data_IF_404988520512
#
_entry.id   IF_404988520512
#
_cell.length_a   1.000
_cell.length_b   1.000
_cell.length_c   1.000
_cell.angle_alpha   90.00
_cell.angle_beta   90.00
_cell.angle_gamma   90.00
#
_symmetry.space_group_name_H-M   'P 1'
#
loop_
_entity.id
_entity.type
_entity.pdbx_description
1 polymer ?
#
# COMPACT_ATOMS: atom_id res chain seq x y z
N UNK A 1 -25.43 9.04 -2.47
CA UNK A 1 -24.69 9.62 -3.76
C UNK A 1 -24.75 8.52 -5.15
N UNK A 2 -25.52 8.57 -6.24
CA UNK A 2 -25.21 8.00 -6.79
C UNK A 2 -24.11 7.95 -7.79
N UNK A 3 -23.42 6.57 -7.35
CA UNK A 3 -21.60 6.66 -8.54
C UNK A 3 -21.62 6.06 -9.40
N UNK A 4 -22.68 6.10 -10.49
CA UNK A 4 -22.66 6.23 -12.08
C UNK A 4 -21.78 7.07 -12.70
N UNK A 5 -21.78 7.88 -12.29
CA UNK A 5 -20.80 9.33 -12.70
C UNK A 5 -19.54 9.35 -12.69
N UNK A 6 -19.22 8.49 -12.06
CA UNK A 6 -17.67 8.59 -11.33
C UNK A 6 -16.76 7.70 -11.96
N UNK A 7 -15.44 8.06 -12.67
CA UNK A 7 -14.43 7.28 -12.85
C UNK A 7 -14.29 6.63 -11.62
N UNK A 8 -13.39 5.77 -11.93
CA UNK A 8 -13.23 4.63 -11.18
C UNK A 8 -11.71 3.83 -11.84
N UNK A 9 -10.98 3.19 -10.74
CA UNK A 9 -9.75 2.18 -10.95
C UNK A 9 -9.78 1.11 -9.60
N UNK A 10 -9.65 -0.25 -9.82
CA UNK A 10 -9.25 -1.57 -8.98
C UNK A 10 -8.14 -2.05 -9.52
N UNK A 11 -8.26 -2.59 -8.49
CA UNK A 11 -7.04 -3.87 -8.31
C UNK A 11 -7.40 -4.75 -7.46
N UNK A 12 -7.50 -6.04 -7.74
CA UNK A 12 -7.91 -7.21 -6.61
C UNK A 12 -6.57 -8.54 -6.81
N UNK A 13 -6.64 -8.90 -5.55
CA UNK A 13 -5.08 -9.33 -4.93
C UNK A 13 -6.36 -11.07 -4.57
N UNK A 14 -6.25 -11.50 -5.20
CA UNK A 14 -6.12 -13.57 -4.27
C UNK A 14 -5.03 -13.50 -3.10
N UNK A 15 -5.79 -14.20 -1.96
CA UNK A 15 -4.80 -14.40 -1.12
C UNK A 15 -5.34 -15.94 -0.22
N UNK A 16 -4.08 -16.30 0.13
CA UNK A 16 -4.12 -17.40 0.78
C UNK A 16 -5.47 -17.63 2.44
N UNK A 17 -5.00 -15.97 2.69
CA UNK A 17 -6.03 -15.77 3.89
C UNK A 17 -7.40 -15.82 4.06
N UNK A 18 -8.24 -16.37 5.10
CA UNK A 18 -9.44 -16.13 5.28
C UNK A 18 -9.78 -14.76 5.01
N UNK A 19 -11.06 -14.83 4.99
CA UNK A 19 -11.73 -13.00 4.75
C UNK A 19 -11.67 -12.70 6.32
N UNK A 20 -11.52 -13.16 7.48
CA UNK A 20 -11.58 -12.46 8.66
C UNK A 20 -9.85 -12.24 8.95
N UNK A 21 -8.97 -12.59 8.46
CA UNK A 21 -7.52 -12.33 8.67
C UNK A 21 -7.08 -11.18 7.35
N UNK A 22 -8.21 -11.12 6.42
CA UNK A 22 -7.72 -10.09 5.41
C UNK A 22 -8.00 -9.31 6.03
N UNK A 23 -9.63 -9.08 6.39
CA UNK A 23 -10.10 -8.12 6.98
C UNK A 23 -9.22 -7.03 8.84
N UNK A 24 -9.05 -8.27 9.00
CA UNK A 24 -8.34 -7.27 9.97
C UNK A 24 -6.95 -7.23 9.78
N UNK A 25 -5.89 -7.72 8.41
CA UNK A 25 -4.94 -6.86 8.19
C UNK A 25 -5.67 -5.28 7.25
N UNK A 26 -6.72 -5.48 6.39
CA UNK A 26 -6.66 -4.41 5.89
C UNK A 26 -7.60 -3.10 6.91
N UNK A 27 -7.68 -3.54 8.26
CA UNK A 27 -8.82 -2.57 9.07
C UNK A 27 -7.03 -1.81 9.80
N UNK A 28 -6.39 -2.29 9.37
CA UNK A 28 -4.89 -1.51 10.09
C UNK A 28 -4.77 -0.17 8.93
N UNK A 29 -5.22 0.59 8.95
CA UNK A 29 -4.84 1.38 7.88
C UNK A 29 -3.49 2.05 7.41
N UNK A 30 -2.94 2.45 8.70
CA UNK A 30 -1.42 3.21 8.66
C UNK A 30 -0.80 2.15 7.91
N UNK A 31 -0.87 0.72 8.44
CA UNK A 31 -0.03 -0.43 7.79
C UNK A 31 -0.76 -0.63 6.50
N UNK A 32 -1.67 -1.06 5.75
CA UNK A 32 -1.82 -1.06 4.86
C UNK A 32 -1.91 -0.02 3.62
N UNK A 33 -1.88 1.75 3.87
CA UNK A 33 -1.45 2.80 3.55
C UNK A 33 0.37 2.50 3.07
N UNK A 34 0.83 2.07 4.29
CA UNK A 34 2.45 2.29 4.28
C UNK A 34 2.93 1.34 3.65
N UNK A 35 2.31 0.07 3.29
CA UNK A 35 2.21 -0.56 2.01
C UNK A 35 2.83 -0.15 0.22
N UNK A 36 2.01 1.41 -0.23
CA UNK A 36 2.05 1.95 -1.37
C UNK A 36 3.42 2.17 -1.37
N UNK A 37 4.50 1.35 -2.82
CA UNK A 37 5.48 1.80 -2.93
C UNK A 37 5.84 3.45 -3.30
N UNK A 38 5.05 4.21 -3.33
CA UNK A 38 5.33 5.74 -4.16
C UNK A 38 4.21 6.39 -2.66
N UNK A 39 3.94 5.91 -1.31
CA UNK A 39 3.57 6.98 -0.57
C UNK A 39 4.63 7.33 0.67
N UNK A 40 4.51 8.21 0.54
CA UNK A 40 5.58 8.62 2.02
C UNK A 40 4.63 8.94 3.37
N UNK A 41 4.15 8.21 4.71
CA UNK A 41 3.47 8.87 5.75
C UNK A 41 4.48 9.65 6.48
N UNK A 42 4.17 11.13 6.42
CA UNK A 42 4.65 11.41 7.33
C UNK A 42 4.40 12.13 9.01
N UNK A 43 2.71 12.17 8.74
CA UNK A 43 2.23 11.93 9.85
C UNK A 43 1.02 11.30 9.93
N UNK A 44 0.39 10.34 10.78
CA UNK A 44 -0.91 9.65 11.16
C UNK A 44 -1.48 9.80 12.61
N UNK A 45 -2.47 10.20 12.34
CA UNK A 45 -3.54 10.76 13.85
C UNK A 45 -4.63 10.15 13.42
N UNK A 46 -4.83 9.20 14.83
CA UNK A 46 -5.94 8.31 14.81
C UNK A 46 -6.64 8.25 16.05
N UNK A 47 -7.81 8.74 16.73
CA UNK A 47 -8.33 8.87 17.89
C UNK A 47 -8.18 7.29 17.88
N UNK A 48 -8.63 6.17 17.43
CA UNK A 48 -8.71 4.38 17.46
C UNK A 48 -7.61 3.61 16.97
N UNK A 49 -7.14 3.06 17.65
CA UNK A 49 -6.25 1.69 17.33
C UNK A 49 -7.20 0.38 16.27
N UNK A 50 -8.40 0.06 16.55
CA UNK A 50 -9.34 -0.38 15.96
C UNK A 50 -10.29 0.19 14.92
N UNK A 51 -10.70 -0.03 13.82
CA UNK A 51 -10.96 0.50 12.84
C UNK A 51 -12.99 0.58 13.25
N UNK A 52 -13.18 1.37 13.13
CA UNK A 52 -14.94 2.56 13.56
C UNK A 52 -15.60 2.88 12.79
N UNK A 53 -16.82 2.60 12.14
CA UNK A 53 -17.52 3.10 11.54
C UNK A 53 -17.35 4.87 12.26
N UNK A 54 -17.55 5.33 10.94
CA UNK A 54 -17.19 7.06 11.20
C UNK A 54 -16.13 7.42 12.02
N UNK A 55 -14.93 6.89 11.96
CA UNK A 55 -13.72 6.90 12.42
C UNK A 55 -13.38 7.74 11.59
N UNK A 56 -12.42 8.63 12.25
CA UNK A 56 -11.70 9.78 11.02
C UNK A 56 -10.26 9.81 11.37
N UNK A 57 -9.15 9.61 10.47
CA UNK A 57 -7.84 9.36 10.26
C UNK A 57 -7.23 10.64 9.73
N UNK A 58 -6.31 11.78 10.63
CA UNK A 58 -5.63 12.73 9.71
C UNK A 58 -4.39 12.06 9.24
N UNK A 59 -3.90 12.54 8.00
CA UNK A 59 -2.72 12.22 7.74
C UNK A 59 -2.19 13.24 6.99
N UNK A 60 -0.80 13.20 7.15
CA UNK A 60 0.41 14.18 5.86
C UNK A 60 1.12 13.10 5.23
N UNK A 61 0.98 13.28 3.86
CA UNK A 61 1.94 12.48 3.32
C UNK A 61 2.62 13.07 1.87
N UNK A 62 3.68 12.82 1.23
CA UNK A 62 4.11 12.84 0.11
C UNK A 62 4.15 11.84 -1.11
N UNK A 63 3.11 11.82 -2.06
CA UNK A 63 3.40 10.78 -3.53
C UNK A 63 4.70 10.98 -3.69
N UNK A 64 5.47 10.23 -3.88
CA UNK A 64 6.91 10.42 -4.33
C UNK A 64 6.59 10.48 -6.17
N UNK A 65 5.54 9.76 -6.75
CA UNK A 65 5.16 9.64 -7.82
C UNK A 65 5.34 10.87 -8.97
N UNK A 66 4.68 12.17 -8.01
CA UNK A 66 4.40 13.02 -8.19
C UNK A 66 4.45 14.33 -7.62
N UNK A 67 5.36 14.22 -6.72
CA UNK A 67 5.75 15.03 -5.28
C UNK A 67 4.89 15.99 -4.86
N UNK A 68 3.95 15.58 -4.58
CA UNK A 68 2.59 16.36 -4.05
C UNK A 68 2.65 15.43 -2.94
N UNK A 69 2.67 16.84 -1.94
CA UNK A 69 2.50 16.92 -0.42
C UNK A 69 0.99 17.07 0.00
N UNK A 70 0.03 16.50 0.64
CA UNK A 70 -0.86 16.92 1.23
C UNK A 70 -1.00 16.61 2.72
N UNK A 71 -2.17 17.62 3.51
CA UNK A 71 -2.97 16.62 4.55
C UNK A 71 -4.15 16.41 4.10
N UNK A 72 -4.63 15.77 4.38
CA UNK A 72 -6.22 15.33 4.47
C UNK A 72 -7.09 14.72 6.00
N UNK A 73 -7.94 14.48 5.84
CA UNK A 73 -8.70 13.59 7.03
C UNK A 73 -9.51 12.52 5.98
N UNK A 74 -9.34 11.12 6.38
CA UNK A 74 -9.95 10.12 5.92
C UNK A 74 -11.68 9.71 6.92
N UNK A 75 -12.62 9.38 6.57
CA UNK A 75 -14.00 9.08 7.07
C UNK A 75 -13.79 7.62 6.78
N UNK A 76 -14.40 6.85 7.73
CA UNK A 76 -14.66 5.29 7.63
C UNK A 76 -16.29 5.62 7.73
N UNK A 77 -16.93 4.58 6.47
CA UNK A 77 -18.23 3.98 6.60
C UNK A 77 -18.25 2.83 5.79
N UNK A 78 -19.87 2.51 5.66
CA UNK A 78 -20.18 1.09 5.36
C UNK A 78 -19.31 0.18 5.83
N UNK A 79 -18.90 0.14 7.07
CA UNK A 79 -18.22 -0.82 7.57
C UNK A 79 -18.96 -2.30 8.14
N UNK A 80 -18.25 -3.15 6.76
CA UNK A 80 -19.24 -4.59 7.07
C UNK A 80 -18.15 -5.98 7.59
N UNK A 81 -17.81 -5.96 8.83
CA UNK A 81 -17.41 -6.89 9.34
C UNK A 81 -16.77 -8.21 8.25
N UNK A 82 -15.44 -8.41 8.14
CA UNK A 82 -15.19 -9.65 6.99
C UNK A 82 -15.57 -9.22 5.74
N UNK A 83 -16.20 -8.21 5.15
CA UNK A 83 -16.87 -8.01 3.93
C UNK A 83 -16.21 -6.75 3.22
N UNK A 84 -15.98 -5.76 4.28
CA UNK A 84 -15.18 -4.52 3.91
C UNK A 84 -15.70 -3.47 4.34
N UNK A 85 -15.23 -2.13 3.98
CA UNK A 85 -15.16 -0.75 4.34
C UNK A 85 -15.23 0.18 3.74
N UNK A 86 -15.52 1.51 3.20
CA UNK A 86 -15.23 2.40 2.48
C UNK A 86 -14.30 3.66 3.46
N UNK A 87 -13.51 4.49 2.58
CA UNK A 87 -12.34 5.57 3.24
C UNK A 87 -12.69 6.21 1.98
N UNK A 88 -13.70 7.51 2.59
CA UNK A 88 -13.79 8.73 2.11
C UNK A 88 -12.79 9.70 2.38
N UNK A 89 -12.14 10.67 1.05
CA UNK A 89 -11.39 11.67 1.90
C UNK A 89 -11.80 13.08 1.74
N UNK A 90 -11.15 13.73 2.42
CA UNK A 90 -11.90 15.17 2.62
C UNK A 90 -11.44 16.12 1.06
N UNK A 91 -10.46 15.82 0.67
CA UNK A 91 -9.72 16.59 -0.61
C UNK A 91 -8.97 15.57 -1.60
N UNK A 92 -8.89 16.00 -2.73
CA UNK A 92 -8.27 15.70 -3.98
C UNK A 92 -9.36 15.06 -4.72
N UNK A 93 -8.74 14.79 -6.26
CA UNK A 93 -9.73 14.10 -7.19
C UNK A 93 -10.03 12.63 -6.70
N UNK A 94 -9.54 12.13 -5.93
CA UNK A 94 -9.80 10.67 -5.14
C UNK A 94 -10.57 11.19 -4.46
N UNK A 95 -12.29 10.51 -4.33
CA UNK A 95 -13.14 11.19 -2.86
C UNK A 95 -13.56 9.56 -2.18
N UNK A 96 -13.16 8.03 -2.66
CA UNK A 96 -13.12 7.12 -2.05
C UNK A 96 -12.16 6.20 -2.49
N UNK A 97 -11.76 5.41 -0.93
CA UNK A 97 -11.41 3.83 -1.60
C UNK A 97 -12.40 2.83 -0.96
N UNK A 98 -12.60 1.73 -1.74
CA UNK A 98 -13.68 0.97 -1.46
C UNK A 98 -12.62 -0.56 -1.25
N UNK A 99 -12.86 -0.99 0.27
CA UNK A 99 -12.17 -2.05 0.16
C UNK A 99 -13.23 -3.22 0.33
N UNK A 100 -12.86 -4.24 -0.43
CA UNK A 100 -14.09 -5.02 -0.84
C UNK A 100 -13.33 -6.54 -0.39
N UNK A 101 -13.98 -7.53 0.16
CA UNK A 101 -13.46 -8.68 0.97
C UNK A 101 -14.05 -9.89 0.06
N UNK A 102 -13.93 -10.73 -0.42
CA UNK A 102 -14.66 -12.02 -0.77
C UNK A 102 -14.68 -13.26 -0.51
N UNK A 103 -14.72 -14.33 0.35
CA UNK A 103 -14.52 -15.33 1.04
C UNK A 103 -14.48 -16.11 -0.60
N UNK A 104 -13.24 -17.32 -0.44
CA UNK A 104 -13.15 -18.12 -1.67
C UNK A 104 -13.37 -19.32 -0.81
N UNK A 105 -13.11 -20.73 -1.19
CA UNK A 105 -12.40 -21.65 -1.08
C UNK A 105 -11.66 -22.22 -0.52
N UNK A 106 -11.05 -21.17 -1.26
CA UNK A 106 -8.89 -21.11 -0.55
C UNK A 106 -8.69 -20.19 0.01
N UNK A 107 -8.88 -19.42 0.72
CA UNK A 107 -9.15 -18.00 1.17
C UNK A 107 -9.64 -17.33 0.90
N UNK A 108 -9.01 -15.86 0.55
CA UNK A 108 -10.05 -14.48 0.21
C UNK A 108 -9.54 -13.55 -0.89
N UNK A 109 -10.28 -13.15 -1.44
CA UNK A 109 -10.31 -11.68 -2.40
C UNK A 109 -9.70 -10.61 -1.78
N UNK A 110 -9.20 -9.99 -1.85
CA UNK A 110 -9.04 -8.50 -1.48
C UNK A 110 -9.34 -7.58 -2.88
N UNK A 111 -10.32 -6.79 -2.92
CA UNK A 111 -10.67 -5.77 -4.17
C UNK A 111 -9.96 -4.61 -3.24
N UNK A 112 -9.68 -3.40 -4.39
CA UNK A 112 -9.12 -2.28 -3.88
C UNK A 112 -10.05 -0.93 -4.86
N UNK A 113 -11.12 -0.43 -4.67
CA UNK A 113 -11.65 0.44 -5.79
C UNK A 113 -11.49 1.97 -5.56
N UNK A 114 -11.24 2.11 -6.43
CA UNK A 114 -10.82 4.12 -5.87
C UNK A 114 -12.06 4.65 -6.75
N UNK A 115 -12.38 5.92 -6.33
CA UNK A 115 -13.72 6.19 -6.53
C UNK A 115 -12.89 7.93 -6.61
N UNK A 116 -12.80 8.02 -8.69
CA UNK A 116 -12.42 10.06 -8.44
C UNK A 116 -13.63 10.67 -8.91
N UNK A 117 -13.97 12.01 -8.60
CA UNK A 117 -14.70 13.05 -9.64
C UNK A 117 -14.10 12.86 -11.00
N UNK A 118 -15.31 12.42 -11.74
CA UNK A 118 -15.22 13.18 -13.36
C UNK A 118 -13.98 14.47 -13.30
N UNK A 119 -13.42 14.33 -14.26
CA UNK A 119 -12.13 15.22 -14.65
C UNK A 119 -13.34 16.21 -15.69
N UNK A 120 -13.98 17.35 -15.16
CA UNK A 120 -14.83 18.08 -16.69
C UNK A 120 -13.67 18.46 -17.40
N UNK A 121 -14.12 18.42 -18.52
CA UNK A 121 -13.31 18.75 -19.93
C UNK A 121 -13.64 20.31 -20.13
N UNK A 122 -13.29 21.17 -19.42
CA UNK A 122 -13.39 22.07 -20.07
C UNK A 122 -12.87 23.01 -21.41
N UNK A 123 -13.69 22.78 -22.39
CA UNK A 123 -13.44 23.34 -23.55
C UNK A 123 -12.25 24.71 -23.86
N UNK A 124 -12.06 25.68 -23.01
CA UNK A 124 -11.58 26.48 -22.61
C UNK A 124 -10.05 26.60 -21.35
N UNK A 125 -10.01 24.64 -21.24
CA UNK A 125 -9.08 24.69 -20.32
C UNK A 125 -7.84 24.90 -21.30
N UNK A 126 -6.42 25.55 -20.35
CA UNK A 126 -5.25 26.19 -20.67
C UNK A 126 -4.80 24.33 -20.62
N UNK A 127 -3.65 23.85 -21.51
CA UNK A 127 -2.56 22.88 -21.51
C UNK A 127 -2.05 22.92 -20.06
N UNK A 128 -1.96 23.77 -19.71
CA UNK A 128 -1.07 24.02 -18.39
C UNK A 128 -1.42 22.94 -17.31
N UNK A 129 -3.53 23.88 -16.94
CA UNK A 129 -4.48 23.59 -16.16
C UNK A 129 -4.76 21.80 -16.71
N UNK A 130 -4.98 21.77 -17.70
CA UNK A 130 -5.00 19.80 -17.79
C UNK A 130 -3.58 19.20 -16.95
N UNK A 131 -2.97 19.36 -17.38
CA UNK A 131 -1.57 19.15 -17.09
C UNK A 131 -1.47 19.15 -15.56
N UNK A 132 -1.90 20.24 -15.00
CA UNK A 132 -2.03 20.23 -13.41
C UNK A 132 -3.01 18.80 -12.90
N UNK A 133 -4.13 18.84 -13.67
CA UNK A 133 -5.56 17.60 -13.40
C UNK A 133 -4.63 16.08 -13.24
N UNK A 134 -4.01 16.32 -14.74
CA UNK A 134 -3.32 14.83 -14.71
C UNK A 134 -2.38 14.79 -13.65
N UNK A 135 -1.58 15.12 -13.23
CA UNK A 135 -0.50 14.84 -11.87
C UNK A 135 -1.24 14.59 -10.86
N UNK A 136 -2.67 14.85 -10.56
CA UNK A 136 -3.39 14.63 -9.39
C UNK A 136 -3.96 13.02 -9.36
N UNK A 137 -3.78 12.69 -11.02
CA UNK A 137 -4.44 11.21 -11.25
C UNK A 137 -3.35 10.39 -10.85
N UNK A 138 -3.55 9.41 -9.37
CA UNK A 138 -2.70 8.47 -8.70
C UNK A 138 -2.76 7.10 -9.64
N UNK A 139 -1.97 7.18 -10.41
CA UNK A 139 -1.63 5.95 -10.51
C UNK A 139 -1.09 5.02 -9.51
N UNK A 140 -0.62 4.98 -8.45
CA UNK A 140 -0.03 4.13 -7.51
C UNK A 140 -1.32 3.14 -7.18
N UNK A 141 -2.14 2.74 -7.66
CA UNK A 141 -3.12 1.73 -7.23
C UNK A 141 -2.58 0.36 -7.81
N UNK A 142 -2.63 0.59 -8.40
CA UNK A 142 -1.42 -1.07 -9.45
C UNK A 142 -0.28 -1.53 -8.53
N UNK A 143 0.71 -0.66 -8.68
CA UNK A 143 1.72 -0.71 -7.94
C UNK A 143 1.59 -1.34 -6.31
N UNK A 144 0.64 -0.52 -5.86
CA UNK A 144 -0.09 -0.75 -4.24
C UNK A 144 -0.28 -2.06 -4.14
N UNK A 145 -1.25 -2.57 -4.95
CA UNK A 145 -2.26 -3.88 -5.19
C UNK A 145 -1.19 -4.74 -5.14
N UNK A 146 -0.12 -5.01 -6.17
CA UNK A 146 0.78 -5.49 -5.57
C UNK A 146 2.13 -5.62 -4.99
N UNK A 147 2.29 -4.47 -4.45
CA UNK A 147 2.95 -4.65 -3.27
C UNK A 147 2.17 -5.14 -1.87
N UNK A 148 0.89 -4.92 -1.84
CA UNK A 148 -0.03 -5.55 -0.44
C UNK A 148 0.26 -7.44 -0.91
N UNK A 149 0.03 -7.51 -2.55
CA UNK A 149 -0.03 -9.19 -2.87
C UNK A 149 1.47 -9.58 -2.41
N UNK A 150 2.38 -9.03 -2.30
CA UNK A 150 3.89 -9.57 -1.91
C UNK A 150 3.92 -9.71 -0.61
N UNK A 151 3.61 -8.07 0.14
CA UNK A 151 2.92 -8.55 1.78
C UNK A 151 2.11 -9.71 2.07
N UNK A 152 1.14 -9.72 1.74
CA UNK A 152 0.61 -10.94 2.07
C UNK A 152 0.94 -12.38 1.71
N UNK A 153 1.87 -12.80 1.10
CA UNK A 153 2.19 -13.82 0.66
C UNK A 153 3.39 -13.97 1.02
N UNK A 154 4.63 -13.37 1.38
CA UNK A 154 5.88 -12.62 2.05
C UNK A 154 5.29 -13.39 3.42
N UNK A 155 4.27 -12.89 4.48
CA UNK A 155 3.79 -13.22 5.43
C UNK A 155 3.03 -14.26 5.92
N UNK A 156 2.49 -15.07 4.43
CA UNK A 156 1.38 -16.35 4.56
C UNK A 156 3.01 -17.27 4.31
N UNK A 157 3.43 -17.09 3.98
CA UNK A 157 5.04 -18.22 3.81
C UNK A 157 6.04 -17.95 4.77
N UNK A 158 6.55 -16.93 5.26
CA UNK A 158 7.41 -16.53 6.34
C UNK A 158 7.33 -15.82 7.16
N UNK A 159 5.69 -15.58 7.84
CA UNK A 159 4.96 -15.50 9.02
C UNK A 159 5.75 -16.10 10.18
N UNK A 160 5.69 -17.36 10.03
CA UNK A 160 5.75 -17.80 11.44
C UNK A 160 7.64 -18.27 11.81
N UNK A 161 8.28 -17.70 10.44
CA UNK A 161 9.54 -17.63 11.25
C UNK A 161 9.96 -16.92 12.25
N UNK A 162 10.54 -16.71 13.41
CA UNK A 162 10.92 -15.85 14.20
C UNK A 162 12.27 -14.46 14.12
N UNK A 163 11.17 -13.53 14.41
CA UNK A 163 12.09 -12.24 13.78
C UNK A 163 11.31 -12.04 12.45
N UNK A 164 11.19 -12.35 11.47
CA UNK A 164 10.84 -12.10 10.40
C UNK A 164 10.07 -11.09 10.24
N UNK A 165 8.30 -11.49 11.07
CA UNK A 165 7.42 -10.84 11.50
C UNK A 165 7.72 -8.96 11.98
N UNK A 166 8.76 -9.20 12.93
CA UNK A 166 9.38 -7.66 13.41
C UNK A 166 9.47 -7.42 12.38
N UNK A 167 10.71 -7.80 12.04
CA UNK A 167 11.67 -7.18 10.95
C UNK A 167 11.27 -6.30 10.14
N UNK A 168 9.81 -7.85 9.08
CA UNK A 168 9.17 -6.71 7.90
C UNK A 168 8.04 -5.66 8.46
N UNK A 169 7.66 -5.91 9.86
CA UNK A 169 6.61 -4.54 10.02
C UNK A 169 6.87 -3.69 11.23
N UNK A 170 8.27 -3.74 11.74
CA UNK A 170 8.75 -2.57 12.93
C UNK A 170 9.88 -1.79 12.23
N UNK A 171 10.43 -2.93 11.44
CA UNK A 171 11.79 -2.10 10.89
C UNK A 171 11.47 -1.71 9.23
N UNK A 172 11.37 -2.65 8.57
CA UNK A 172 10.73 -2.23 7.27
C UNK A 172 9.95 -1.48 6.76
N UNK A 173 8.68 -1.61 7.13
CA UNK A 173 7.45 -0.77 6.95
C UNK A 173 7.41 0.33 7.34
N UNK A 174 7.89 0.68 8.41
CA UNK A 174 8.52 2.22 8.90
C UNK A 174 8.66 3.26 7.46
N UNK A 175 9.88 2.61 7.42
CA UNK A 175 11.30 3.11 6.18
C UNK A 175 10.08 4.04 5.08
N UNK A 176 10.24 5.38 5.26
CA UNK A 176 10.00 5.90 4.01
C UNK A 176 10.17 5.00 2.27
N UNK A 177 9.15 5.10 1.41
CA UNK A 177 9.70 4.07 0.11
C UNK A 177 11.09 4.49 -0.30
N UNK A 178 11.34 5.48 -0.55
CA UNK A 178 12.97 5.68 -1.11
C UNK A 178 13.72 4.91 0.08
N UNK A 179 13.85 4.83 1.38
CA UNK A 179 14.23 4.40 2.08
C UNK A 179 14.61 2.70 1.83
N UNK A 180 12.99 2.09 1.72
CA UNK A 180 13.21 0.65 1.41
C UNK A 180 13.80 0.08 -0.21
N UNK A 181 13.71 1.14 -0.88
CA UNK A 181 15.02 1.15 -2.45
C UNK A 181 16.17 1.19 -2.10
N UNK A 182 16.57 2.10 -1.29
CA UNK A 182 18.18 2.30 -0.84
C UNK A 182 18.43 1.06 -0.16
N UNK A 183 17.91 0.66 0.97
CA UNK A 183 18.08 -0.84 1.63
C UNK A 183 17.86 -1.61 0.98
N UNK A 184 17.48 -1.81 -0.09
CA UNK A 184 17.09 -3.17 -0.89
C UNK A 184 18.36 -3.31 -1.84
N UNK A 185 18.95 -2.13 -2.10
CA UNK A 185 20.16 -2.30 -3.35
C UNK A 185 21.20 -2.78 -2.34
N UNK A 186 21.64 -2.23 -1.12
CA UNK A 186 22.15 -2.43 -0.17
C UNK A 186 22.66 -4.02 0.49
N UNK A 187 21.11 -4.39 0.60
CA UNK A 187 21.30 -5.89 1.49
C UNK A 187 21.66 -7.01 -0.35
N UNK A 188 21.56 -6.04 -1.31
CA UNK A 188 21.53 -7.03 -2.67
C UNK A 188 23.40 -7.03 -2.94
N UNK A 189 23.85 -5.58 -2.70
CA UNK A 189 25.05 -5.72 -2.64
C UNK A 189 26.24 -6.55 -1.65
N UNK A 190 25.39 -6.07 -0.55
CA UNK A 190 26.14 -7.20 0.66
C UNK A 190 26.41 -8.89 0.30
N UNK A 191 24.69 -9.17 -0.18
CA UNK A 191 24.47 -10.18 -0.35
C UNK A 191 25.97 -11.20 -1.33
N UNK A 192 25.70 -10.10 -2.72
CA UNK A 192 26.52 -10.47 -3.74
C UNK A 192 28.06 -10.46 -3.05
N UNK A 193 28.62 -9.53 -2.33
CA UNK A 193 30.05 -9.45 -1.19
C UNK A 193 29.87 -10.84 -0.49
N UNK A 194 29.17 -11.07 -0.13
CA UNK A 194 29.48 -12.35 1.15
C UNK A 194 29.52 -13.36 -0.16
N UNK A 195 28.69 -13.45 -0.91
CA UNK A 195 28.76 -15.05 -1.82
C UNK A 195 30.21 -14.93 -2.70
N UNK A 196 30.85 -13.79 -3.25
CA UNK A 196 32.72 -13.58 -3.55
C UNK A 196 33.56 -13.98 -2.37
N UNK A 197 32.87 -13.88 -0.74
CA UNK A 197 34.14 -13.73 0.17
C UNK A 197 34.08 -15.45 0.06
N UNK A 198 32.76 -15.98 0.24
CA UNK A 198 32.73 -17.38 0.29
C UNK A 198 33.26 -18.52 -0.59
N UNK A 199 32.89 -17.78 -2.42
CA UNK A 199 33.70 -18.48 -3.11
C UNK A 199 35.63 -18.20 -3.49
N UNK A 200 36.13 -17.41 -2.62
CA UNK A 200 37.52 -16.91 -2.27
C UNK A 200 38.31 -17.97 -1.13
N UNK A 201 37.43 -17.76 0.01
CA UNK A 201 37.50 -18.83 0.97
C UNK A 201 37.80 -20.25 0.88
N UNK A 202 36.39 -20.89 -0.06
CA UNK A 202 36.36 -21.82 -0.73
C UNK A 202 37.75 -22.59 -1.32
N UNK A 203 38.23 -21.51 -2.59
CA UNK A 203 39.76 -21.96 -3.00
C UNK A 203 40.39 -21.86 -2.11
N UNK A 204 40.69 -21.01 -1.60
CA UNK A 204 41.95 -21.13 -0.52
C UNK A 204 42.06 -22.39 0.14
N UNK A 205 40.81 -22.89 0.88
CA UNK A 205 40.91 -23.98 1.82
C UNK A 205 41.09 -25.33 1.14
N UNK A 206 40.84 -25.34 0.05
CA UNK A 206 40.59 -26.89 -1.12
C UNK A 206 42.06 -26.31 -1.78
N UNK A 207 42.86 -25.62 -1.88
CA UNK A 207 44.14 -25.44 -2.24
C UNK A 207 45.10 -25.80 -1.25
N UNK A 208 44.32 -25.62 0.25
CA UNK A 208 45.35 -25.68 1.14
C UNK A 208 45.70 -27.39 1.45
N UNK A 209 44.16 -27.87 1.58
CA UNK A 209 44.04 -29.79 1.14
C UNK A 209 44.78 -29.82 0.08
#
# INVERSE_FOLDING_TARGET
MDNADRDSAWVTIDTPWSASQLFEFASDLQRLFRLNPYLEIQSWETDRKILAEGQRVRCQYLNEMNGVARELTLSVSGLKPNLGFILNYSEGLKRATEIIIEPKSNGAVLMIKDWYDAVVENPHQTPAQRQAQLKEVDRSLTPWGAAIRRHILGMARWGQLPFYRAWRERFWLPMPPRNRRISRLIIWTTALEFVVFILVFSIYWTAMD
#
